data_IF_791071974039
#
_entry.id   IF_791071974039
#
_cell.length_a   1.000
_cell.length_b   1.000
_cell.length_c   1.000
_cell.angle_alpha   90.00
_cell.angle_beta   90.00
_cell.angle_gamma   90.00
#
_symmetry.space_group_name_H-M   'P 1'
#
loop_
_entity.id
_entity.type
_entity.pdbx_description
1 polymer ?
#
# COMPACT_ATOMS: atom_id res chain seq x y z
N UNK A 1 11.78 -25.35 15.05
CA UNK A 1 9.97 -24.73 15.10
C UNK A 1 9.41 -26.65 15.40
N UNK A 2 8.57 -26.71 16.08
CA UNK A 2 7.52 -27.30 15.92
C UNK A 2 6.42 -27.31 15.19
N UNK A 3 5.37 -28.28 14.81
CA UNK A 3 4.60 -28.51 13.77
C UNK A 3 3.65 -26.96 13.99
N UNK A 4 2.88 -27.28 15.25
CA UNK A 4 2.18 -26.42 16.34
C UNK A 4 2.35 -24.44 15.97
N UNK A 5 3.63 -24.54 16.23
CA UNK A 5 4.40 -23.07 16.17
C UNK A 5 4.48 -22.73 14.49
N UNK A 6 4.66 -23.16 13.65
CA UNK A 6 4.60 -23.12 12.35
C UNK A 6 3.10 -22.58 11.90
N UNK A 7 1.98 -22.94 12.52
CA UNK A 7 0.84 -23.09 11.93
C UNK A 7 0.40 -22.08 12.72
N UNK A 8 0.64 -21.48 13.85
CA UNK A 8 0.34 -20.33 14.38
C UNK A 8 1.08 -19.16 13.75
N UNK A 9 1.98 -19.27 12.98
CA UNK A 9 3.08 -18.06 12.83
C UNK A 9 1.95 -18.00 11.37
N UNK A 10 1.90 -18.91 10.51
CA UNK A 10 1.17 -19.13 9.18
C UNK A 10 -0.35 -18.07 9.43
N UNK A 11 -0.97 -18.69 10.22
CA UNK A 11 -2.53 -18.05 10.78
C UNK A 11 -2.35 -16.52 11.16
N UNK A 12 -1.23 -15.93 11.33
CA UNK A 12 -0.40 -15.22 11.86
C UNK A 12 -0.25 -13.86 10.66
N UNK A 13 0.18 -14.39 9.59
CA UNK A 13 0.63 -13.87 8.53
C UNK A 13 -0.05 -12.56 7.58
N UNK A 14 -1.57 -12.53 8.09
CA UNK A 14 -2.33 -11.70 7.58
C UNK A 14 -2.00 -10.06 8.21
N UNK A 15 -0.85 -9.74 9.22
CA UNK A 15 -0.53 -8.67 10.01
C UNK A 15 0.83 -8.35 8.96
N UNK A 16 1.22 -9.32 8.73
CA UNK A 16 3.13 -9.26 8.60
C UNK A 16 3.38 -9.58 7.02
N UNK A 17 2.57 -9.89 6.61
CA UNK A 17 2.37 -9.94 4.87
C UNK A 17 2.56 -8.99 3.69
N UNK A 18 2.17 -7.52 4.23
CA UNK A 18 2.35 -6.58 3.30
C UNK A 18 2.07 -5.19 4.15
N UNK A 19 3.47 -4.16 3.90
CA UNK A 19 3.62 -2.83 5.21
C UNK A 19 3.13 -2.20 3.91
N UNK A 20 2.75 -1.91 2.77
CA UNK A 20 2.37 -0.88 1.77
C UNK A 20 1.13 -0.15 2.32
N UNK A 21 0.08 -0.74 3.52
CA UNK A 21 -1.08 -0.07 3.55
C UNK A 21 -0.85 0.09 5.39
N UNK A 22 0.21 0.27 5.25
CA UNK A 22 0.73 0.86 6.59
C UNK A 22 -0.07 2.25 7.19
N UNK A 23 -1.28 2.50 7.34
CA UNK A 23 -2.13 3.81 7.38
C UNK A 23 -1.25 4.57 9.05
N UNK A 24 -0.60 3.49 10.15
CA UNK A 24 -0.36 4.26 11.56
C UNK A 24 0.22 5.65 10.97
N UNK A 25 1.58 5.89 10.19
CA UNK A 25 2.55 7.25 10.04
C UNK A 25 1.57 8.25 9.00
N UNK A 26 1.05 8.43 8.29
CA UNK A 26 0.36 8.62 7.59
C UNK A 26 -1.37 9.44 9.14
N UNK A 27 -1.65 8.69 9.33
CA UNK A 27 -3.05 8.83 10.51
C UNK A 27 -1.79 9.55 11.47
N UNK A 28 -0.77 9.56 12.04
CA UNK A 28 -0.18 10.14 13.14
C UNK A 28 0.04 11.36 12.47
N UNK A 29 0.83 12.00 11.57
CA UNK A 29 1.03 12.82 10.54
C UNK A 29 -0.23 13.91 10.71
N UNK A 30 -1.82 13.31 10.57
CA UNK A 30 -2.50 14.06 10.45
C UNK A 30 -2.68 13.96 11.79
N UNK A 31 -2.99 13.99 13.25
CA UNK A 31 -3.34 14.00 14.09
C UNK A 31 -1.78 14.82 14.82
N UNK A 32 -0.88 14.96 14.11
CA UNK A 32 -0.04 16.29 14.50
C UNK A 32 0.03 17.43 13.68
N UNK A 33 -1.08 17.22 12.74
CA UNK A 33 -1.02 18.64 11.68
C UNK A 33 -2.43 19.12 12.48
N UNK A 34 -3.28 18.80 12.71
CA UNK A 34 -4.73 18.76 13.85
C UNK A 34 -4.05 19.84 15.10
N UNK A 35 -3.26 18.90 15.59
CA UNK A 35 -2.75 19.58 16.93
C UNK A 35 -2.01 21.41 16.67
N UNK A 36 -1.30 21.02 15.27
CA UNK A 36 -0.19 22.64 15.20
C UNK A 36 -1.87 23.26 14.36
N UNK A 37 -2.80 22.79 13.94
CA UNK A 37 -3.74 23.55 13.56
C UNK A 37 -4.69 24.13 14.75
N UNK A 38 -4.36 23.87 15.50
CA UNK A 38 -5.41 24.20 17.13
C UNK A 38 -6.71 23.48 17.41
N UNK A 39 -6.76 22.52 17.46
CA UNK A 39 -7.77 21.64 17.72
C UNK A 39 -7.00 20.86 18.78
N UNK A 40 -7.99 21.26 19.68
CA UNK A 40 -7.72 20.68 21.38
C UNK A 40 -8.70 19.45 21.40
N UNK A 41 -9.50 18.76 20.91
CA UNK A 41 -10.20 17.71 21.40
C UNK A 41 -9.77 16.51 19.91
N UNK A 42 -9.08 15.54 20.06
CA UNK A 42 -9.04 14.68 19.15
C UNK A 42 -10.05 13.50 19.34
N UNK A 43 -10.37 12.87 20.38
CA UNK A 43 -11.21 11.87 21.27
C UNK A 43 -12.18 11.80 20.54
N UNK A 44 -12.93 12.48 19.97
CA UNK A 44 -14.31 12.35 18.81
C UNK A 44 -13.79 11.76 17.36
N UNK A 45 -12.76 12.19 16.93
CA UNK A 45 -12.03 11.88 15.76
C UNK A 45 -11.76 10.50 15.86
N UNK A 46 -10.82 10.16 16.82
CA UNK A 46 -10.45 8.95 17.07
C UNK A 46 -12.01 7.61 17.48
N UNK A 47 -12.25 8.21 17.56
CA UNK A 47 -13.87 7.44 17.94
C UNK A 47 -14.41 6.86 16.40
N UNK A 48 -14.80 8.36 15.99
CA UNK A 48 -15.29 7.89 14.27
C UNK A 48 -14.48 7.22 13.71
N UNK A 49 -13.31 7.62 13.50
CA UNK A 49 -12.04 6.37 13.06
C UNK A 49 -12.03 5.05 13.17
N UNK A 50 -11.82 4.77 14.43
CA UNK A 50 -12.44 3.55 14.95
C UNK A 50 -14.07 2.83 15.13
N UNK A 51 -14.65 3.56 14.77
CA UNK A 51 -15.99 3.20 14.26
C UNK A 51 -16.01 2.62 12.54
N UNK A 52 -15.30 3.78 12.29
CA UNK A 52 -15.24 3.56 10.22
C UNK A 52 -14.87 2.43 9.90
N UNK A 53 -13.45 1.80 10.66
CA UNK A 53 -12.93 0.84 10.56
C UNK A 53 -13.17 -0.13 10.52
N UNK A 54 -13.97 -0.15 11.76
CA UNK A 54 -15.09 -1.41 12.12
C UNK A 54 -16.08 -1.80 11.45
N UNK A 55 -16.78 -0.46 11.05
CA UNK A 55 -17.68 -1.35 9.87
C UNK A 55 -17.42 -0.88 8.66
N UNK A 56 -15.92 -1.18 7.94
CA UNK A 56 -15.37 -1.11 7.04
C UNK A 56 -15.13 -2.75 6.93
N UNK A 57 -14.10 -3.01 7.76
CA UNK A 57 -14.09 -4.86 7.59
C UNK A 57 -15.41 -5.26 7.64
N UNK A 58 -16.11 -5.11 8.25
CA UNK A 58 -17.72 -5.99 8.42
C UNK A 58 -18.32 -5.99 6.93
N UNK A 59 -18.03 -4.60 5.98
CA UNK A 59 -18.77 -4.61 5.00
C UNK A 59 -17.43 -5.22 3.91
N UNK A 60 -16.65 -5.25 3.71
CA UNK A 60 -15.51 -6.07 3.15
C UNK A 60 -15.54 -7.57 3.44
N UNK A 61 -15.53 -7.98 4.76
CA UNK A 61 -16.03 -9.40 5.04
C UNK A 61 -17.37 -9.90 3.87
N UNK A 62 -18.31 -8.88 4.44
CA UNK A 62 -19.99 -9.71 3.51
C UNK A 62 -19.51 -9.38 2.21
N UNK A 63 -19.02 -8.81 1.91
CA UNK A 63 -19.08 -7.77 0.50
C UNK A 63 -17.98 -9.13 -0.18
N UNK A 64 -17.16 -9.27 0.13
CA UNK A 64 -16.10 -10.36 -0.32
C UNK A 64 -16.89 -11.80 -0.44
N UNK A 65 -17.51 -12.15 0.82
CA UNK A 65 -18.06 -13.68 0.71
C UNK A 65 -18.98 -13.30 0.34
N UNK A 66 -20.14 -12.81 -0.43
CA UNK A 66 -21.02 -12.92 -1.07
C UNK A 66 -20.07 -12.49 -2.58
N UNK A 67 -19.16 -11.80 -3.09
CA UNK A 67 -18.69 -11.77 -4.15
C UNK A 67 -18.26 -13.46 -4.65
N UNK A 68 -17.63 -14.12 -3.45
CA UNK A 68 -17.49 -15.38 -3.80
C UNK A 68 -18.35 -16.81 -3.65
N UNK A 69 -19.22 -16.61 -3.31
CA UNK A 69 -20.58 -17.12 -3.31
C UNK A 69 -21.38 -17.28 -4.96
N UNK A 70 -21.81 -16.07 -5.37
CA UNK A 70 -22.01 -15.82 -6.22
C UNK A 70 -21.52 -16.23 -7.52
N UNK A 71 -20.48 -15.94 -7.64
CA UNK A 71 -19.83 -15.54 -8.89
C UNK A 71 -18.70 -16.96 -8.94
N UNK A 72 -18.46 -17.67 -7.62
CA UNK A 72 -17.20 -19.16 -7.71
C UNK A 72 -15.64 -18.43 -7.21
N UNK A 73 -15.41 -19.14 -6.11
CA UNK A 73 -14.10 -18.31 -6.00
C UNK A 73 -12.82 -18.89 -6.96
N UNK A 74 -13.09 -19.92 -7.47
CA UNK A 74 -11.95 -20.84 -8.14
C UNK A 74 -12.59 -20.72 -10.16
N UNK A 75 -13.67 -19.89 -10.25
CA UNK A 75 -14.05 -19.18 -11.50
C UNK A 75 -13.36 -17.85 -12.13
N UNK A 76 -12.70 -18.30 -13.58
CA UNK A 76 -12.67 -16.67 -14.02
C UNK A 76 -12.83 -15.89 -13.92
N UNK A 77 -14.08 -15.81 -13.33
CA UNK A 77 -14.99 -14.52 -12.92
C UNK A 77 -14.10 -13.47 -11.90
N UNK A 78 -13.41 -13.84 -11.28
CA UNK A 78 -12.53 -13.48 -10.36
C UNK A 78 -11.30 -13.22 -10.26
N UNK A 79 -10.43 -11.35 -10.09
CA UNK A 79 -9.21 -11.42 -9.80
C UNK A 79 -8.71 -13.00 -8.67
N UNK A 80 -7.90 -13.34 -9.60
CA UNK A 80 -6.74 -14.67 -9.14
C UNK A 80 -6.10 -14.00 -7.98
N UNK A 81 -5.52 -12.48 -8.01
CA UNK A 81 -4.80 -12.05 -7.01
C UNK A 81 -5.73 -11.87 -5.77
N UNK A 82 -7.10 -11.94 -5.72
CA UNK A 82 -7.66 -11.78 -4.55
C UNK A 82 -7.70 -13.16 -3.66
N UNK A 83 -7.86 -14.37 -4.37
CA UNK A 83 -8.19 -16.02 -3.97
C UNK A 83 -6.40 -16.15 -3.72
N UNK A 84 -5.66 -15.61 -4.78
CA UNK A 84 -4.20 -15.87 -3.97
C UNK A 84 -3.77 -15.51 -3.00
N UNK A 85 -4.11 -14.17 -2.68
CA UNK A 85 -3.47 -13.64 -1.24
C UNK A 85 -3.78 -14.48 -0.04
N UNK A 86 -5.13 -14.69 -0.31
CA UNK A 86 -5.45 -15.56 1.01
C UNK A 86 -5.42 -16.58 0.80
N UNK A 87 -4.63 -17.51 0.19
CA UNK A 87 -4.14 -18.94 0.18
C UNK A 87 -2.31 -18.74 0.30
N UNK A 88 -1.83 -17.88 0.59
CA UNK A 88 -0.41 -17.52 0.62
C UNK A 88 -0.10 -18.29 2.02
N UNK A 89 -0.63 -17.75 3.08
CA UNK A 89 -0.46 -18.46 4.43
C UNK A 89 -0.29 -20.36 4.14
N UNK A 90 -1.01 -20.71 3.90
CA UNK A 90 -1.06 -21.79 3.42
C UNK A 90 -0.02 -22.75 2.72
N UNK A 91 -0.17 -22.28 1.53
CA UNK A 91 1.26 -22.47 0.61
C UNK A 91 2.35 -22.32 1.26
N UNK A 92 2.95 -21.23 2.14
CA UNK A 92 3.72 -20.49 2.76
C UNK A 92 3.83 -21.74 4.08
N UNK A 93 3.05 -22.57 4.42
CA UNK A 93 3.31 -23.53 5.96
C UNK A 93 3.19 -24.70 5.30
N UNK A 94 2.25 -24.86 3.91
CA UNK A 94 2.76 -26.19 2.90
C UNK A 94 4.43 -26.60 3.11
N UNK A 95 5.08 -24.92 2.29
CA UNK A 95 5.90 -25.43 1.94
C UNK A 95 7.03 -25.60 3.19
N UNK A 96 6.85 -25.48 4.61
CA UNK A 96 7.68 -25.13 5.89
C UNK A 96 7.52 -26.77 6.09
N UNK A 97 6.77 -27.43 6.17
CA UNK A 97 5.89 -29.05 6.43
C UNK A 97 6.46 -29.88 5.57
N UNK A 98 6.37 -29.50 4.29
CA UNK A 98 6.46 -30.46 3.15
C UNK A 98 8.20 -30.58 2.99
N UNK A 99 9.17 -29.37 3.30
CA UNK A 99 10.23 -29.15 2.83
C UNK A 99 11.10 -28.53 3.93
N UNK A 100 11.52 -29.25 5.03
CA UNK A 100 12.79 -28.24 5.72
C UNK A 100 13.81 -28.15 4.93
N UNK A 101 13.42 -26.63 4.41
CA UNK A 101 14.46 -25.79 3.52
C UNK A 101 15.60 -25.57 4.07
N UNK A 102 17.07 -26.00 3.86
CA UNK A 102 18.17 -25.43 4.97
C UNK A 102 18.46 -23.57 4.76
N UNK A 103 19.12 -23.21 5.17
CA UNK A 103 19.14 -21.51 5.61
C UNK A 103 19.41 -21.17 3.82
N UNK A 104 18.47 -20.46 3.32
CA UNK A 104 19.11 -19.87 1.85
C UNK A 104 20.23 -18.60 2.57
N UNK A 105 20.85 -19.03 2.44
CA UNK A 105 22.28 -18.30 2.96
C UNK A 105 22.44 -17.25 1.80
N UNK A 106 22.24 -17.16 0.56
CA UNK A 106 22.26 -16.30 -0.77
C UNK A 106 20.78 -15.11 -0.32
N UNK A 107 20.13 -15.78 -0.08
CA UNK A 107 18.43 -14.86 0.47
C UNK A 107 19.08 -14.17 1.69
N UNK A 108 19.56 -14.44 2.82
CA UNK A 108 20.29 -13.99 3.80
C UNK A 108 21.33 -12.73 3.80
N UNK A 109 22.15 -13.22 2.95
CA UNK A 109 23.73 -12.27 2.46
C UNK A 109 22.47 -11.35 2.01
N UNK A 110 21.50 -11.22 0.67
CA UNK A 110 20.94 -10.58 0.19
C UNK A 110 20.17 -9.44 1.05
N UNK A 111 19.51 -9.91 2.06
CA UNK A 111 18.98 -9.36 2.86
C UNK A 111 19.87 -8.09 3.65
N UNK A 112 20.83 -9.14 4.53
CA UNK A 112 22.02 -8.64 5.28
C UNK A 112 23.18 -7.14 4.55
N UNK A 113 22.68 -7.62 3.03
CA UNK A 113 23.77 -6.26 2.06
C UNK A 113 22.39 -5.03 2.04
N UNK A 114 21.46 -5.38 1.37
CA UNK A 114 20.49 -4.79 1.84
C UNK A 114 20.18 -4.00 2.95
N UNK A 115 20.20 -4.60 4.10
CA UNK A 115 19.54 -3.80 5.13
C UNK A 115 21.23 -2.61 5.20
N UNK A 116 22.45 -3.43 4.82
CA UNK A 116 23.60 -2.54 5.32
C UNK A 116 23.64 -1.59 4.39
N UNK A 117 22.57 -1.95 3.50
CA UNK A 117 23.07 -0.58 2.44
C UNK A 117 21.78 0.87 2.84
N UNK A 118 20.60 0.33 3.28
CA UNK A 118 20.04 1.12 3.75
C UNK A 118 20.32 1.73 5.21
N UNK A 119 20.89 1.01 5.75
CA UNK A 119 21.00 1.89 7.14
C UNK A 119 22.56 3.11 6.53
N UNK A 120 23.95 2.27 5.92
CA UNK A 120 24.51 3.32 5.39
C UNK A 120 24.13 4.72 4.92
N UNK A 121 23.46 4.31 4.00
CA UNK A 121 22.31 5.73 3.24
C UNK A 121 22.20 6.52 4.30
N UNK A 122 20.92 6.09 5.32
CA UNK A 122 20.06 6.49 6.51
C UNK A 122 21.25 7.46 7.07
N UNK A 123 22.27 6.50 7.57
CA UNK A 123 23.38 7.39 8.13
C UNK A 123 24.40 8.76 7.71
N UNK A 124 24.67 8.25 5.91
CA UNK A 124 25.03 9.65 5.28
C UNK A 124 24.12 10.64 5.60
N UNK A 125 22.86 10.57 5.13
CA UNK A 125 21.42 11.78 4.97
C UNK A 125 21.47 12.06 5.97
N UNK A 126 21.87 11.41 7.45
CA UNK A 126 21.54 11.99 8.73
C UNK A 126 22.95 12.85 9.14
N UNK A 127 24.20 13.00 8.38
CA UNK A 127 25.11 13.16 8.51
C UNK A 127 25.73 14.29 7.70
N UNK A 128 25.51 14.40 6.46
CA UNK A 128 25.58 15.25 5.25
C UNK A 128 24.12 15.85 5.00
N UNK A 129 23.90 17.05 4.83
CA UNK A 129 23.16 18.35 4.48
C UNK A 129 23.15 18.36 2.72
N UNK A 130 21.89 17.96 2.20
CA UNK A 130 21.92 17.59 0.68
C UNK A 130 22.16 16.56 -0.01
N UNK A 131 22.82 15.27 0.66
CA UNK A 131 22.86 14.05 0.30
C UNK A 131 22.14 13.72 -0.83
N UNK A 132 21.87 13.39 -2.63
CA UNK A 132 21.07 12.77 -3.13
C UNK A 132 20.38 11.73 -3.36
N UNK A 133 20.98 10.73 -2.98
CA UNK A 133 20.68 9.53 -2.38
C UNK A 133 19.33 9.41 -1.27
N UNK A 134 18.34 9.15 -1.11
CA UNK A 134 17.42 9.00 -0.43
C UNK A 134 17.37 7.25 0.34
N UNK A 135 17.26 7.25 1.25
CA UNK A 135 17.42 5.78 1.55
C UNK A 135 15.49 5.19 1.49
N UNK A 136 14.50 6.00 1.65
CA UNK A 136 13.34 5.63 1.07
C UNK A 136 12.95 5.21 -0.48
N UNK A 137 13.87 6.25 -0.89
CA UNK A 137 13.78 5.92 -2.88
C UNK A 137 14.62 4.29 -3.36
N UNK A 138 15.65 4.09 -2.52
CA UNK A 138 16.12 2.65 -2.50
C UNK A 138 15.37 1.96 -2.22
N UNK A 139 14.57 1.74 -1.36
CA UNK A 139 13.70 0.65 -0.81
C UNK A 139 12.50 -0.03 -1.99
N UNK A 140 11.97 1.51 -1.83
CA UNK A 140 10.87 1.99 -2.76
C UNK A 140 11.13 1.19 -4.07
N UNK A 141 12.60 1.38 -4.67
CA UNK A 141 12.77 0.82 -5.83
C UNK A 141 12.75 -0.25 -6.32
N UNK A 142 13.00 -1.28 -5.51
CA UNK A 142 12.68 -2.85 -5.44
C UNK A 142 11.17 -3.61 -5.21
N UNK A 143 10.94 -2.37 -4.84
CA UNK A 143 8.90 -2.83 -4.74
C UNK A 143 8.35 -2.92 -6.22
N UNK A 144 6.97 -4.18 -5.97
CA UNK A 144 6.41 -3.93 -7.61
C UNK A 144 5.52 -2.85 -7.51
N UNK A 145 5.41 -1.48 -6.61
CA UNK A 145 4.85 -0.47 -6.97
C UNK A 145 5.83 0.77 -7.63
N UNK A 146 6.90 0.29 -7.98
CA UNK A 146 7.62 0.68 -8.41
C UNK A 146 7.63 0.28 -9.97
N UNK A 147 7.26 -0.75 -10.32
CA UNK A 147 7.56 -1.33 -11.74
C UNK A 147 6.32 -0.76 -12.57
N UNK A 148 5.27 -0.04 -11.56
CA UNK A 148 3.70 0.27 -11.90
C UNK A 148 3.90 1.51 -11.92
N UNK A 149 4.60 2.38 -11.14
CA UNK A 149 4.40 4.16 -10.76
C UNK A 149 6.25 4.87 -11.17
N UNK A 150 6.78 4.22 -11.32
CA UNK A 150 8.25 4.75 -11.68
C UNK A 150 7.80 6.04 -13.23
N UNK A 151 7.00 5.68 -14.15
CA UNK A 151 6.83 6.63 -15.03
C UNK A 151 5.72 7.94 -14.26
N UNK A 152 5.03 7.07 -13.66
CA UNK A 152 4.39 8.55 -12.79
C UNK A 152 5.07 9.65 -11.73
N UNK A 153 5.55 9.05 -11.22
CA UNK A 153 6.86 9.26 -10.48
C UNK A 153 7.26 10.10 -11.24
N UNK A 154 8.19 9.57 -12.17
CA UNK A 154 9.00 10.76 -13.42
C UNK A 154 8.59 11.66 -13.73
N UNK A 155 7.01 11.56 -14.31
CA UNK A 155 6.07 12.53 -14.91
C UNK A 155 5.77 13.81 -13.25
N UNK A 156 5.41 13.03 -12.76
CA UNK A 156 5.58 14.52 -11.25
C UNK A 156 6.63 15.06 -11.14
N UNK A 157 7.82 14.56 -10.86
CA UNK A 157 8.95 15.37 -10.69
C UNK A 157 9.36 16.06 -12.37
N UNK A 158 9.08 15.47 -13.31
CA UNK A 158 8.79 16.81 -14.16
C UNK A 158 8.29 18.05 -14.15
N UNK A 159 6.69 17.70 -13.87
CA UNK A 159 6.00 18.98 -13.32
C UNK A 159 6.17 19.78 -12.42
N UNK A 160 6.68 19.13 -11.12
CA UNK A 160 6.97 19.72 -10.18
C UNK A 160 8.54 20.58 -10.39
N UNK A 161 9.35 19.80 -11.29
CA UNK A 161 10.62 20.42 -11.37
C UNK A 161 10.29 21.95 -12.32
N UNK A 162 9.55 21.55 -12.99
CA UNK A 162 8.84 22.59 -14.41
C UNK A 162 8.47 23.66 -13.72
N UNK A 163 7.96 23.46 -12.99
CA UNK A 163 6.55 24.69 -12.34
C UNK A 163 7.64 25.65 -11.40
N UNK A 164 8.59 24.72 -10.38
CA UNK A 164 9.13 25.58 -9.36
C UNK A 164 10.29 26.26 -10.10
N UNK A 165 11.18 25.61 -11.64
CA UNK A 165 11.69 26.84 -12.58
C UNK A 165 11.44 28.26 -12.89
N UNK A 166 9.90 27.53 -13.39
CA UNK A 166 9.24 28.77 -13.87
C UNK A 166 8.40 29.37 -13.47
N UNK A 167 7.70 28.67 -12.46
CA UNK A 167 6.83 29.60 -11.62
C UNK A 167 6.89 29.69 -10.45
N UNK A 168 7.82 29.72 -9.91
CA UNK A 168 8.55 29.30 -8.51
C UNK A 168 6.91 29.18 -7.58
N UNK A 169 7.60 29.57 -6.30
CA UNK A 169 6.06 28.68 -4.98
C UNK A 169 4.81 29.51 -5.41
N UNK A 170 4.74 30.06 -5.84
CA UNK A 170 3.28 30.64 -5.54
C UNK A 170 3.07 29.91 -6.78
N UNK A 171 3.01 29.74 -8.05
CA UNK A 171 2.41 28.90 -9.03
C UNK A 171 2.36 27.68 -8.86
N UNK A 172 3.41 26.70 -7.74
CA UNK A 172 3.13 25.83 -7.54
C UNK A 172 2.35 25.74 -6.30
N UNK A 173 1.83 26.82 -5.64
CA UNK A 173 0.40 26.36 -4.77
C UNK A 173 -0.68 26.44 -5.22
N UNK A 174 -0.66 27.49 -6.41
CA UNK A 174 -1.97 27.80 -7.14
C UNK A 174 -2.38 26.11 -8.43
N UNK A 175 -1.16 25.57 -9.06
CA UNK A 175 -1.61 24.43 -9.20
C UNK A 175 -1.68 22.86 -8.71
N UNK A 176 -1.55 23.66 -7.22
CA UNK A 176 -1.86 21.91 -6.26
C UNK A 176 -3.30 21.69 -6.26
N UNK A 177 -4.80 22.69 -6.30
CA UNK A 177 -5.64 21.84 -6.66
C UNK A 177 -6.08 20.87 -7.59
N UNK A 178 -5.12 21.47 -8.68
CA UNK A 178 -5.56 20.85 -9.97
C UNK A 178 -5.15 19.42 -9.69
N UNK A 179 -3.79 19.11 -9.74
CA UNK A 179 -3.65 17.88 -9.35
C UNK A 179 -4.43 16.76 -7.98
N UNK A 180 -4.61 17.75 -7.03
CA UNK A 180 -5.25 17.05 -5.85
C UNK A 180 -6.65 16.39 -6.60
N UNK A 181 -7.40 17.52 -7.70
CA UNK A 181 -8.91 17.30 -8.58
C UNK A 181 -8.53 16.26 -8.99
N UNK A 182 -7.44 15.74 -9.85
CA UNK A 182 -7.19 15.04 -10.85
C UNK A 182 -7.44 13.24 -10.30
N UNK A 183 -6.34 13.54 -8.95
CA UNK A 183 -6.61 12.23 -8.09
C UNK A 183 -7.61 11.87 -8.05
N UNK A 184 -8.67 12.61 -7.14
CA UNK A 184 -10.00 12.91 -6.66
C UNK A 184 -11.18 11.92 -7.91
N UNK A 185 -10.62 12.78 -9.07
CA UNK A 185 -11.42 12.22 -10.44
C UNK A 185 -10.94 11.40 -10.39
N UNK A 186 -9.78 10.47 -10.75
CA UNK A 186 -9.73 9.19 -10.84
C UNK A 186 -10.35 8.19 -10.02
N UNK A 187 -10.16 7.91 -8.71
CA UNK A 187 -10.68 8.03 -7.33
C UNK A 187 -12.19 7.95 -8.03
N UNK A 188 -12.65 9.05 -8.54
CA UNK A 188 -14.27 9.14 -8.20
C UNK A 188 -15.23 8.63 -9.41
N UNK A 189 -14.51 8.92 -10.70
CA UNK A 189 -14.47 7.97 -11.89
C UNK A 189 -14.48 6.72 -11.99
N UNK A 190 -13.25 5.69 -11.11
CA UNK A 190 -13.46 4.61 -10.58
C UNK A 190 -14.29 3.69 -9.47
N UNK A 191 -14.85 4.83 -9.21
CA UNK A 191 -15.70 4.29 -7.77
C UNK A 191 -17.38 4.62 -8.31
N UNK A 192 -17.43 5.30 -9.01
CA UNK A 192 -18.41 5.57 -9.94
C UNK A 192 -18.81 4.60 -10.95
N UNK A 193 -18.19 4.04 -11.79
CA UNK A 193 -17.68 2.96 -12.78
C UNK A 193 -17.68 1.67 -12.14
N UNK A 194 -17.44 1.27 -10.70
CA UNK A 194 -17.37 -0.02 -9.91
C UNK A 194 -19.18 -0.17 -9.75
N UNK A 195 -19.71 1.07 -9.26
CA UNK A 195 -21.04 1.29 -8.64
C UNK A 195 -21.99 1.19 -9.89
N UNK A 196 -21.97 1.70 -11.26
CA UNK A 196 -22.44 1.55 -12.39
C UNK A 196 -23.02 -0.04 -12.35
N UNK A 197 -21.25 -0.55 -12.48
CA UNK A 197 -21.25 -1.86 -13.15
C UNK A 197 -21.95 -3.49 -11.88
N UNK A 198 -22.05 -2.94 -10.66
CA UNK A 198 -22.52 -3.57 -9.53
C UNK A 198 -24.22 -3.35 -9.91
N UNK A 199 -24.62 -2.09 -10.03
CA UNK A 199 -25.96 -1.82 -10.42
C UNK A 199 -26.69 -2.67 -11.77
N UNK A 200 -25.86 -2.29 -12.45
CA UNK A 200 -26.34 -3.05 -14.39
C UNK A 200 -26.17 -4.27 -14.65
N UNK A 201 -25.49 -5.20 -14.03
CA UNK A 201 -24.77 -6.10 -13.87
C UNK A 201 -24.00 -6.47 -15.15
N UNK A 202 -23.29 -5.70 -15.94
CA UNK A 202 -22.12 -5.51 -16.97
C UNK A 202 -20.98 -5.37 -16.41
N UNK A 203 -20.22 -6.54 -16.93
CA UNK A 203 -18.79 -6.43 -16.93
C UNK A 203 -17.67 -5.17 -17.56
N UNK A 204 -17.83 -4.20 -16.70
CA UNK A 204 -17.43 -3.03 -17.41
C UNK A 204 -15.59 -2.78 -17.05
N UNK A 205 -15.10 -1.74 -17.23
CA UNK A 205 -14.02 -1.46 -17.47
C UNK A 205 -13.46 -1.92 -16.38
N UNK A 206 -12.43 -2.63 -15.79
CA UNK A 206 -11.16 -2.39 -15.29
C UNK A 206 -10.35 -1.80 -14.62
N UNK A 207 -10.45 -0.54 -13.41
CA UNK A 207 -9.64 0.13 -13.29
C UNK A 207 -8.64 -0.52 -12.99
N UNK A 208 -7.97 -1.79 -12.62
CA UNK A 208 -6.63 -1.77 -12.30
C UNK A 208 -6.37 -3.36 -13.17
N UNK A 209 -5.76 -2.88 -14.33
CA UNK A 209 -4.85 -4.27 -14.89
C UNK A 209 -4.34 -5.05 -13.91
N UNK A 210 -4.60 -6.52 -14.34
CA UNK A 210 -4.16 -7.76 -13.77
C UNK A 210 -2.41 -7.93 -13.09
#
# INVERSE_FOLDING_TARGET
>A
LSNTELTQMATLSWFNLDYRAAAMPQQLQAFVGLRRAGVRQLSPLVGVLMLSCLVGIVSCIVCDMQLYYVNGAATGNINSYRVNMGNVPWYSLQGWLAQSKPPDFVAIIGVAVGSGITLLLTFLRGRIVGFPLSPAAYVISTTFANELFWFDLFLAWLFKSAFLRYGGMKFYRATLPFFLGLILGDFVTGAAWSLFGALSGLTLFRTFPN
#
